data_IF_465382984813
#
_entry.id   IF_465382984813
#
_cell.length_a   1.000
_cell.length_b   1.000
_cell.length_c   1.000
_cell.angle_alpha   90.00
_cell.angle_beta   90.00
_cell.angle_gamma   90.00
#
_symmetry.space_group_name_H-M   'P 1'
#
loop_
_entity.id
_entity.type
_entity.pdbx_description
1 polymer ?
#
# COMPACT_ATOMS: atom_id res chain seq x y z
N UNK A 1 7.42 10.98 -16.88
CA UNK A 1 6.74 10.22 -15.07
C UNK A 1 5.62 10.58 -14.74
N UNK A 2 4.34 9.27 -14.55
CA UNK A 2 2.84 9.76 -14.25
C UNK A 2 3.25 9.66 -12.75
N UNK A 3 2.68 10.84 -12.40
CA UNK A 3 2.26 10.31 -10.83
C UNK A 3 0.88 10.59 -10.19
N UNK A 4 0.34 10.06 -9.07
CA UNK A 4 -1.11 10.47 -8.84
C UNK A 4 -1.03 10.61 -7.13
N UNK A 5 -1.58 11.21 -6.52
CA UNK A 5 -1.67 11.31 -4.66
C UNK A 5 -2.73 11.56 -4.42
N UNK A 6 -3.18 10.75 -3.39
CA UNK A 6 -4.41 10.45 -2.49
C UNK A 6 -4.25 11.31 -1.24
N UNK A 7 -4.67 11.80 -0.44
CA UNK A 7 -4.82 11.65 1.07
C UNK A 7 -5.72 12.12 1.67
N UNK A 8 -6.10 11.39 2.47
CA UNK A 8 -7.43 11.16 3.74
C UNK A 8 -6.47 11.84 5.37
N UNK A 9 -7.06 12.30 5.87
CA UNK A 9 -6.82 12.18 7.49
C UNK A 9 -7.91 11.70 8.08
N UNK A 10 -7.59 11.28 9.40
CA UNK A 10 -8.75 10.18 10.31
C UNK A 10 -8.54 10.81 11.74
N UNK A 11 -9.25 10.51 12.43
CA UNK A 11 -9.45 10.81 14.13
C UNK A 11 -9.58 9.15 14.54
N UNK A 12 -10.04 8.20 13.45
CA UNK A 12 -10.40 6.81 14.03
C UNK A 12 -9.28 5.31 14.37
N UNK A 13 -8.22 6.20 13.70
CA UNK A 13 -7.09 5.23 13.94
C UNK A 13 -5.88 5.92 14.42
N UNK A 14 -4.55 5.06 14.43
CA UNK A 14 -3.37 5.57 15.35
C UNK A 14 -2.31 5.04 14.40
N UNK A 15 -0.76 5.62 14.38
CA UNK A 15 -0.01 4.72 13.77
C UNK A 15 0.31 3.48 13.45
N UNK A 16 0.37 3.40 14.52
CA UNK A 16 0.77 1.71 14.74
C UNK A 16 -0.62 0.71 14.50
N UNK A 17 -1.43 1.32 14.57
CA UNK A 17 -2.89 0.21 14.01
C UNK A 17 -2.52 0.05 12.86
N UNK A 18 -2.52 1.41 11.83
CA UNK A 18 -2.23 1.32 10.21
C UNK A 18 -1.50 0.24 9.66
N UNK A 19 0.44 0.69 10.48
CA UNK A 19 1.00 0.06 10.65
C UNK A 19 0.82 -1.40 10.44
N UNK A 20 0.19 -2.06 11.56
CA UNK A 20 -0.08 -3.43 11.94
C UNK A 20 -0.64 -3.99 10.70
N UNK A 21 -1.47 -3.35 10.62
CA UNK A 21 -2.23 -3.73 9.52
C UNK A 21 -1.42 -3.74 7.37
N UNK A 22 -1.19 -3.41 7.32
CA UNK A 22 0.00 -2.47 6.09
C UNK A 22 0.71 -3.60 6.14
N UNK A 23 1.58 -3.66 7.29
CA UNK A 23 2.99 -4.85 7.28
C UNK A 23 2.41 -6.19 7.51
N UNK A 24 1.24 -6.60 7.75
CA UNK A 24 1.10 -8.14 7.88
C UNK A 24 0.52 -8.30 6.41
N UNK A 25 1.31 -8.67 5.40
CA UNK A 25 0.93 -8.80 3.94
C UNK A 25 0.27 -9.78 4.01
N UNK A 26 0.51 -11.37 4.60
CA UNK A 26 -0.21 -12.29 4.54
C UNK A 26 -2.11 -12.16 4.98
N UNK A 27 -2.08 -11.24 5.49
CA UNK A 27 -3.98 -11.44 5.95
C UNK A 27 -4.14 -9.96 4.79
N UNK A 28 -3.72 -9.85 4.06
CA UNK A 28 -4.03 -8.80 2.93
C UNK A 28 -5.39 -9.52 2.11
N UNK A 29 -5.73 -10.78 1.88
CA UNK A 29 -6.91 -11.05 1.38
C UNK A 29 -7.58 -11.44 2.31
N UNK A 30 -7.87 -11.32 3.46
CA UNK A 30 -9.01 -11.47 4.60
C UNK A 30 -9.48 -10.18 4.56
N UNK A 31 -8.98 -8.75 4.06
CA UNK A 31 -9.68 -7.77 3.85
C UNK A 31 -9.95 -6.76 2.70
N UNK A 32 -8.82 -7.16 2.04
CA UNK A 32 -8.88 -6.69 0.51
C UNK A 32 -9.38 -7.62 -0.51
N UNK A 33 -10.87 -7.29 -1.10
CA UNK A 33 -11.58 -8.16 -2.11
C UNK A 33 -10.90 -8.47 -3.33
N UNK A 34 -10.25 -7.23 -3.44
CA UNK A 34 -9.57 -7.69 -5.23
C UNK A 34 -8.07 -8.05 -4.43
N UNK A 35 -7.62 -9.11 -3.86
CA UNK A 35 -6.44 -9.25 -3.29
C UNK A 35 -6.68 -10.98 -2.95
N UNK A 36 -6.73 -12.07 -4.38
CA UNK A 36 -6.23 -13.92 -3.93
C UNK A 36 -5.54 -13.91 -3.18
N UNK A 37 -4.45 -13.28 -3.21
CA UNK A 37 -3.38 -13.74 -2.53
C UNK A 37 -2.32 -13.21 -2.27
N UNK A 38 -1.65 -12.89 -0.86
CA UNK A 38 -0.44 -12.06 -0.94
C UNK A 38 0.55 -12.78 0.41
N UNK A 39 1.99 -12.99 -0.13
CA UNK A 39 2.45 -13.86 0.71
C UNK A 39 4.06 -12.80 0.67
N UNK A 40 4.24 -12.44 1.88
CA UNK A 40 5.87 -12.38 2.56
C UNK A 40 6.55 -13.16 3.17
N UNK A 41 7.65 -13.78 2.82
CA UNK A 41 7.97 -14.73 3.65
C UNK A 41 9.58 -13.79 4.33
N UNK A 42 9.27 -13.84 5.78
CA UNK A 42 10.11 -13.08 6.75
C UNK A 42 9.70 -11.58 6.84
N UNK A 43 10.50 -10.88 7.70
CA UNK A 43 9.71 -9.79 7.63
C UNK A 43 9.13 -8.04 6.72
N UNK A 44 8.34 -7.32 7.37
CA UNK A 44 8.20 -6.22 6.24
C UNK A 44 9.64 -5.12 6.86
N UNK A 45 10.06 -5.22 5.98
CA UNK A 45 11.81 -4.27 6.15
C UNK A 45 12.06 -4.02 4.36
N UNK A 46 12.98 -3.09 4.29
CA UNK A 46 13.64 -2.44 3.44
C UNK A 46 14.47 -3.69 2.47
N UNK A 47 14.12 -4.11 1.19
CA UNK A 47 15.09 -5.24 0.47
C UNK A 47 14.33 -6.13 0.44
N UNK A 48 13.06 -6.58 0.88
CA UNK A 48 12.59 -7.47 1.16
C UNK A 48 11.31 -7.75 -0.35
N UNK A 49 11.00 -8.93 -0.47
CA UNK A 49 9.92 -9.13 -2.06
C UNK A 49 8.94 -9.65 -1.27
N UNK A 50 7.69 -9.26 -1.56
CA UNK A 50 6.20 -9.92 -1.53
C UNK A 50 5.57 -10.39 -2.66
N UNK A 51 4.76 -11.42 -2.92
CA UNK A 51 4.29 -11.41 -4.13
C UNK A 51 2.76 -11.11 -3.60
N UNK A 52 2.12 -10.72 -4.96
CA UNK A 52 0.77 -10.52 -4.59
C UNK A 52 0.02 -10.87 -6.31
N UNK A 53 -1.46 -11.78 -5.84
CA UNK A 53 -1.70 -11.99 -6.94
C UNK A 53 -3.55 -11.39 -7.08
N UNK A 54 -3.80 -10.14 -7.33
CA UNK A 54 -5.11 -9.67 -7.52
C UNK A 54 -5.94 -10.76 -8.12
N UNK A 55 -7.43 -10.60 -7.53
CA UNK A 55 -8.42 -11.04 -8.61
C UNK A 55 -8.28 -11.94 -10.27
N UNK A 56 -8.27 -12.34 -10.78
CA UNK A 56 -8.46 -12.09 -11.72
C UNK A 56 -7.02 -11.54 -13.01
N UNK A 57 -5.80 -11.32 -12.51
CA UNK A 57 -5.07 -11.02 -12.60
C UNK A 57 -3.90 -12.18 -12.20
N UNK A 58 -2.37 -11.79 -12.92
CA UNK A 58 -1.76 -12.87 -12.69
C UNK A 58 -0.79 -12.21 -10.94
N UNK A 59 0.08 -13.30 -10.83
CA UNK A 59 1.10 -13.20 -9.59
C UNK A 59 2.20 -11.94 -9.87
N UNK A 60 2.04 -11.46 -9.01
CA UNK A 60 3.21 -9.92 -9.27
C UNK A 60 4.33 -10.13 -8.27
N UNK A 61 5.82 -9.51 -8.05
CA UNK A 61 6.55 -9.49 -7.67
C UNK A 61 6.87 -7.90 -7.26
N UNK A 62 6.53 -7.92 -5.43
CA UNK A 62 6.94 -6.47 -5.48
C UNK A 62 7.94 -5.99 -3.99
N UNK A 63 8.63 -5.71 -4.36
CA UNK A 63 10.00 -5.30 -3.75
C UNK A 63 9.61 -4.04 -2.68
N UNK A 64 10.00 -4.27 -1.52
CA UNK A 64 9.93 -2.82 -0.32
C UNK A 64 11.14 -2.25 -0.83
N UNK A 65 11.22 -1.21 -1.28
CA UNK A 65 12.21 -0.29 -1.17
C UNK A 65 12.73 0.76 -0.42
N UNK A 66 11.93 0.55 0.39
CA UNK A 66 12.27 1.77 1.77
C UNK A 66 11.10 1.23 2.50
N UNK A 67 11.34 1.04 3.92
CA UNK A 67 10.35 0.90 5.37
C UNK A 67 10.69 1.83 6.67
N UNK A 68 10.31 2.48 6.26
CA UNK A 68 10.90 3.07 7.78
C UNK A 68 9.34 2.85 8.50
N UNK A 69 9.53 2.02 9.91
CA UNK A 69 8.30 1.26 11.02
C UNK A 69 7.35 2.45 11.60
N UNK A 70 6.14 2.54 11.27
CA UNK A 70 4.98 3.19 12.27
C UNK A 70 4.86 4.41 10.49
N UNK A 71 5.60 4.88 9.97
CA UNK A 71 5.68 6.02 9.47
C UNK A 71 5.48 6.42 7.60
N UNK A 72 6.54 5.12 6.90
CA UNK A 72 6.69 5.30 5.49
C UNK A 72 7.00 3.71 5.02
N UNK A 73 6.40 3.24 4.11
CA UNK A 73 7.13 2.57 3.15
C UNK A 73 6.50 2.69 1.80
N UNK A 74 7.70 2.64 0.83
CA UNK A 74 7.85 2.44 -0.27
C UNK A 74 7.84 1.10 -1.60
N UNK A 75 7.27 0.71 -2.29
CA UNK A 75 6.86 -0.75 -2.81
C UNK A 75 7.42 -0.42 -4.32
N UNK A 76 7.96 -1.12 -5.16
CA UNK A 76 8.89 -1.31 -6.71
C UNK A 76 7.67 -2.25 -7.04
N UNK A 77 7.21 -1.80 -8.19
CA UNK A 77 6.66 -3.14 -9.30
C UNK A 77 7.17 -2.96 -10.67
N UNK A 78 8.37 -4.19 -11.30
CA UNK A 78 8.42 -3.93 -12.38
C UNK A 78 7.71 -4.26 -13.27
N UNK A 79 7.40 -3.78 -14.18
CA UNK A 79 6.77 -3.88 -15.84
C UNK A 79 7.56 -3.74 -16.80
N UNK A 80 7.33 -4.82 -18.11
CA UNK A 80 7.89 -4.40 -19.37
C UNK A 80 8.27 -3.46 -19.80
N UNK A 81 9.23 -2.26 -19.88
CA UNK A 81 9.93 -0.75 -20.22
C UNK A 81 8.83 -0.12 -19.20
N UNK A 82 8.33 -0.38 -18.15
CA UNK A 82 8.16 0.23 -17.20
C UNK A 82 8.74 0.26 -15.36
N UNK A 83 8.22 1.21 -14.89
CA UNK A 83 8.76 1.42 -13.26
C UNK A 83 7.71 2.11 -12.99
N UNK A 84 6.85 1.27 -11.52
CA UNK A 84 5.62 1.34 -10.61
C UNK A 84 6.33 1.61 -9.34
N UNK A 85 6.23 2.58 -8.78
CA UNK A 85 6.31 3.24 -7.51
C UNK A 85 5.49 3.25 -6.64
N UNK A 86 4.69 2.56 -5.62
CA UNK A 86 3.95 2.75 -4.63
C UNK A 86 4.54 3.61 -2.93
N UNK A 87 3.93 4.65 -3.48
CA UNK A 87 4.99 5.44 -1.35
C UNK A 87 3.60 5.61 -0.75
N UNK A 88 3.54 5.50 0.85
CA UNK A 88 2.29 5.06 1.39
C UNK A 88 3.05 5.88 2.91
N UNK A 89 2.64 6.98 3.36
CA UNK A 89 2.94 7.81 4.17
C UNK A 89 1.61 7.85 5.38
N UNK A 90 2.39 8.28 6.74
CA UNK A 90 1.70 7.93 7.95
C UNK A 90 1.77 8.80 8.80
N UNK A 91 1.15 9.92 8.32
CA UNK A 91 1.74 11.25 9.43
C UNK A 91 0.74 11.38 11.02
N UNK A 92 1.17 11.75 11.89
CA UNK A 92 0.11 12.27 13.16
C UNK A 92 0.67 13.83 12.94
N UNK A 93 -0.68 14.60 12.66
CA UNK A 93 -1.30 16.16 12.94
C UNK A 93 -2.28 16.09 13.86
N UNK A 94 -1.92 17.67 14.22
CA UNK A 94 -3.02 18.11 14.53
C UNK A 94 -4.58 17.98 14.20
N UNK A 95 -4.94 17.76 12.85
CA UNK A 95 -5.96 17.10 12.55
C UNK A 95 -6.57 15.72 12.63
N UNK A 96 -5.59 14.74 13.09
CA UNK A 96 -5.25 13.28 12.90
C UNK A 96 -4.37 12.66 12.36
N UNK A 97 -4.52 11.60 11.94
CA UNK A 97 -3.69 10.26 11.63
C UNK A 97 -3.73 11.46 9.95
N UNK A 98 -2.75 11.64 9.16
CA UNK A 98 -2.72 11.97 7.63
C UNK A 98 -2.00 10.69 6.93
N UNK A 99 -2.97 9.74 5.83
CA UNK A 99 -2.70 9.10 5.21
C UNK A 99 -2.35 9.11 3.86
N UNK A 100 -1.32 9.23 3.16
CA UNK A 100 -0.94 9.95 1.84
C UNK A 100 -0.26 8.47 1.32
N UNK A 101 -1.00 8.71 0.33
CA UNK A 101 -0.35 7.35 -1.16
C UNK A 101 -0.63 7.61 -2.55
N UNK A 102 0.99 7.96 -3.08
CA UNK A 102 1.22 8.25 -4.24
C UNK A 102 1.82 7.03 -4.76
N UNK A 103 1.29 6.79 -6.15
CA UNK A 103 1.30 5.97 -7.41
C UNK A 103 2.05 6.69 -8.49
N UNK A 104 3.59 6.28 -8.91
CA UNK A 104 4.40 6.78 -10.08
C UNK A 104 4.46 5.86 -10.99
N UNK A 105 5.24 6.05 -12.33
CA UNK A 105 5.10 5.17 -13.47
C UNK A 105 5.78 6.01 -14.29
N UNK A 106 6.94 5.14 -14.43
CA UNK A 106 8.06 5.80 -15.24
C UNK A 106 8.64 4.85 -16.32
N UNK A 107 9.48 5.21 -17.33
CA UNK A 107 9.65 3.98 -18.51
C UNK A 107 9.54 4.49 -20.34
N UNK A 108 9.53 4.11 -20.93
CA UNK A 108 9.01 4.00 -22.04
C UNK A 108 7.48 3.40 -22.68
N UNK A 109 7.51 2.65 -21.84
CA UNK A 109 5.87 2.40 -21.87
C UNK A 109 5.11 2.49 -20.23
N UNK A 110 5.27 3.75 -19.73
CA UNK A 110 4.58 3.76 -18.88
C UNK A 110 3.29 4.52 -18.81
N UNK A 111 2.68 5.22 -20.27
CA UNK A 111 1.60 5.74 -20.49
C UNK A 111 0.65 3.72 -20.82
N UNK A 112 1.04 3.03 -21.35
CA UNK A 112 0.69 2.11 -21.52
C UNK A 112 0.04 1.14 -20.15
N UNK A 113 1.05 0.68 -19.46
CA UNK A 113 0.73 0.73 -18.51
C UNK A 113 0.28 1.39 -16.71
N UNK A 114 0.54 2.38 -16.93
CA UNK A 114 -0.82 3.56 -16.29
C UNK A 114 -2.06 3.33 -16.87
N UNK A 115 -2.53 2.94 -18.02
CA UNK A 115 -3.76 2.82 -18.52
C UNK A 115 -4.44 1.47 -18.16
N UNK A 116 -3.29 0.28 -18.10
CA UNK A 116 -3.87 -1.21 -17.83
C UNK A 116 -4.01 -1.67 -16.09
N UNK A 117 -2.72 -0.83 -15.88
CA UNK A 117 -3.13 -0.80 -14.38
C UNK A 117 -2.97 0.11 -13.43
N UNK A 118 -2.23 1.20 -13.26
CA UNK A 118 -1.94 1.81 -12.70
C UNK A 118 -3.32 2.76 -12.55
N UNK A 119 -4.09 3.60 -13.42
CA UNK A 119 -5.21 4.03 -13.41
C UNK A 119 -6.10 3.50 -12.43
N UNK A 120 -6.48 2.17 -12.58
CA UNK A 120 -7.28 1.07 -11.95
C UNK A 120 -6.60 1.16 -10.26
N UNK A 121 -5.99 1.21 -10.22
CA UNK A 121 -5.15 1.29 -8.49
C UNK A 121 -5.34 2.85 -8.18
N UNK A 122 -5.10 3.81 -8.95
CA UNK A 122 -5.61 5.59 -8.70
C UNK A 122 -6.89 5.44 -8.39
N UNK A 123 -7.76 4.99 -8.85
CA UNK A 123 -9.46 4.86 -9.17
C UNK A 123 -9.78 4.46 -8.16
N UNK A 124 -9.46 3.54 -7.24
CA UNK A 124 -10.10 2.56 -5.97
C UNK A 124 -8.91 3.12 -4.61
N UNK A 125 -8.17 4.09 -4.93
CA UNK A 125 -7.24 4.54 -3.63
C UNK A 125 -8.52 4.90 -2.52
N UNK A 126 -9.21 6.10 -2.96
CA UNK A 126 -10.25 6.52 -2.16
C UNK A 126 -11.06 5.50 -1.17
N UNK A 127 -11.67 4.24 -1.65
CA UNK A 127 -12.29 3.53 -1.18
C UNK A 127 -11.12 2.44 -0.35
N UNK A 128 -10.36 2.23 -0.97
CA UNK A 128 -8.95 0.86 -0.63
C UNK A 128 -8.81 1.96 0.67
N UNK A 129 -8.43 3.10 0.92
CA UNK A 129 -8.19 3.81 2.34
C UNK A 129 -8.92 3.95 2.97
N UNK A 130 -10.44 3.85 3.01
CA UNK A 130 -11.99 3.74 4.01
C UNK A 130 -11.68 2.68 4.55
N UNK A 131 -11.61 1.40 3.43
CA UNK A 131 -11.79 -0.12 3.94
C UNK A 131 -9.82 0.00 5.18
N UNK A 132 -9.04 0.02 4.36
CA UNK A 132 -8.16 0.29 5.50
C UNK A 132 -8.04 0.99 6.40
N UNK A 133 -8.83 1.76 6.52
CA UNK A 133 -9.04 2.92 8.23
C UNK A 133 -9.73 1.39 8.80
N UNK A 134 -11.49 1.63 8.40
CA UNK A 134 -12.31 0.26 8.87
C UNK A 134 -11.52 -0.95 10.07
N UNK A 135 -10.63 -1.13 8.68
CA UNK A 135 -10.14 -2.66 9.24
C UNK A 135 -8.87 -2.01 10.27
N UNK A 136 -8.38 -1.32 10.14
CA UNK A 136 -6.92 -0.81 11.18
C UNK A 136 -7.94 -0.53 12.45
N UNK A 137 -9.03 -0.33 12.71
CA UNK A 137 -9.78 0.48 13.46
C UNK A 137 -10.57 -1.02 14.54
N UNK A 138 -10.36 -1.75 14.01
CA UNK A 138 -10.41 -3.34 14.78
C UNK A 138 -9.16 -4.20 15.42
N UNK A 139 -7.98 -3.32 15.16
CA UNK A 139 -6.75 -4.02 15.51
C UNK A 139 -6.66 -3.24 17.08
N UNK A 140 -6.38 -3.79 17.91
CA UNK A 140 -6.24 -3.26 19.55
C UNK A 140 -4.97 -2.83 19.31
N UNK A 141 -4.55 -1.73 19.76
CA UNK A 141 -3.96 -1.20 20.22
C UNK A 141 -3.51 -1.45 21.85
N UNK A 142 -2.25 -2.01 21.40
CA UNK A 142 -1.47 -2.49 22.87
C UNK A 142 -1.01 -1.73 23.26
N UNK A 143 -1.82 -1.73 24.67
CA UNK A 143 -1.21 -0.60 25.90
C UNK A 143 0.21 -0.83 26.23
N UNK A 144 1.25 -0.33 25.94
CA UNK A 144 2.29 -0.57 26.95
C UNK A 144 2.00 -0.14 28.38
N UNK A 145 2.34 -1.33 29.06
CA UNK A 145 2.25 -1.79 30.81
C UNK A 145 3.77 -1.36 30.93
#
# INVERSE_FOLDING_TARGET
MISKTYTITTKEITQKQIWKLMSNVNEWKNWDKSIENAELHGFFKTGEFFTLKPKGGPTVKIQLVDVRPDYYFKDFTKFPFAKMFGEHIYENTSEGLKLTVTMSISGPLAFFWNIIVMKNIVDHLPQDLKIQIIEAKKIECQREN
#
